data_IF_894682683484
#
_entry.id   IF_894682683484
#
_cell.length_a   1.000
_cell.length_b   1.000
_cell.length_c   1.000
_cell.angle_alpha   90.00
_cell.angle_beta   90.00
_cell.angle_gamma   90.00
#
_symmetry.space_group_name_H-M   'P 1'
#
loop_
_entity.id
_entity.type
_entity.pdbx_description
1 polymer ?
#
# COMPACT_ATOMS: atom_id res chain seq x y z
N UNK A 1 -25.89 1.61 34.08
CA UNK A 1 -24.99 2.68 33.98
C UNK A 1 -24.83 3.13 35.25
N UNK A 2 -25.44 4.21 36.22
CA UNK A 2 -24.59 4.59 37.81
C UNK A 2 -23.78 3.86 38.54
N UNK A 3 -23.93 2.78 38.41
CA UNK A 3 -23.27 1.14 39.15
C UNK A 3 -22.41 0.87 38.27
N UNK A 4 -22.35 0.98 37.52
CA UNK A 4 -21.31 0.38 36.31
C UNK A 4 -20.17 1.07 36.34
N UNK A 5 -20.67 2.72 36.29
CA UNK A 5 -19.70 3.91 36.38
C UNK A 5 -18.76 3.84 37.57
N UNK A 6 -19.53 3.85 38.49
CA UNK A 6 -19.00 3.42 40.09
C UNK A 6 -17.96 2.43 40.00
N UNK A 7 -18.20 1.45 40.01
CA UNK A 7 -17.37 0.16 40.02
C UNK A 7 -15.97 0.39 38.93
N UNK A 8 -16.32 0.67 37.70
CA UNK A 8 -15.52 0.94 36.95
C UNK A 8 -14.11 2.12 37.20
N UNK A 9 -14.60 3.09 37.83
CA UNK A 9 -13.85 4.25 38.78
C UNK A 9 -13.03 3.89 39.67
N UNK A 10 -13.61 3.01 40.58
CA UNK A 10 -13.22 2.52 41.67
C UNK A 10 -12.02 1.54 41.53
N UNK A 11 -12.62 0.39 40.56
CA UNK A 11 -11.49 -0.16 40.15
C UNK A 11 -10.10 0.39 39.62
N UNK A 12 -10.44 1.25 38.18
CA UNK A 12 -9.52 2.20 37.58
C UNK A 12 -8.49 3.60 39.06
N UNK A 13 -9.31 3.47 39.80
CA UNK A 13 -8.61 3.90 41.40
C UNK A 13 -7.72 3.41 42.07
N UNK A 14 -7.59 1.93 42.05
CA UNK A 14 -6.91 0.73 42.61
C UNK A 14 -7.10 0.84 43.81
N UNK A 15 -8.55 1.01 44.11
CA UNK A 15 -9.38 1.04 45.13
C UNK A 15 -9.17 -0.71 45.79
N UNK A 16 -8.52 -1.25 47.22
CA UNK A 16 -8.53 -2.89 47.29
C UNK A 16 -9.56 -2.91 48.70
N UNK A 17 -10.91 -2.24 48.34
CA UNK A 17 -11.62 -2.66 49.40
C UNK A 17 -12.65 -3.92 49.40
N UNK A 18 -11.98 -4.95 49.83
CA UNK A 18 -13.14 -6.30 49.27
C UNK A 18 -14.37 -6.26 49.12
N UNK A 19 -14.66 -6.06 50.68
CA UNK A 19 -15.81 -5.60 51.43
C UNK A 19 -16.99 -4.80 50.51
N UNK A 20 -16.26 -3.49 50.07
CA UNK A 20 -16.93 -3.14 49.22
C UNK A 20 -17.11 -3.51 47.88
N UNK A 21 -16.27 -4.20 47.34
CA UNK A 21 -16.55 -5.01 46.04
C UNK A 21 -17.88 -6.12 46.33
N UNK A 22 -17.45 -7.07 47.51
CA UNK A 22 -18.84 -8.05 47.78
C UNK A 22 -19.44 -7.54 47.50
N UNK A 23 -19.69 -6.00 48.39
CA UNK A 23 -21.15 -5.30 48.33
C UNK A 23 -21.76 -4.83 46.91
N UNK A 24 -21.02 -5.00 46.28
CA UNK A 24 -21.20 -4.41 44.70
C UNK A 24 -21.50 -5.40 44.05
N UNK A 25 -20.68 -6.83 43.78
CA UNK A 25 -20.90 -8.07 43.54
C UNK A 25 -22.97 -8.77 44.10
N UNK A 26 -22.96 -8.48 45.09
CA UNK A 26 -24.14 -9.25 46.00
C UNK A 26 -25.20 -7.99 45.32
N UNK A 27 -25.20 -6.64 44.94
CA UNK A 27 -26.35 -5.56 45.17
C UNK A 27 -26.20 -6.25 43.45
N UNK A 28 -25.46 -5.89 42.60
CA UNK A 28 -25.56 -6.18 41.30
C UNK A 28 -26.21 -7.77 41.16
N UNK A 29 -25.80 -8.49 41.88
CA UNK A 29 -26.27 -10.26 41.29
C UNK A 29 -27.93 -10.46 41.58
N UNK A 30 -28.42 -8.96 42.73
CA UNK A 30 -29.83 -8.92 43.21
C UNK A 30 -30.54 -8.13 42.16
N UNK A 31 -29.84 -7.36 41.02
CA UNK A 31 -30.59 -6.22 40.20
C UNK A 31 -30.76 -7.51 39.13
N UNK A 32 -30.07 -7.99 38.48
CA UNK A 32 -29.92 -9.06 37.31
C UNK A 32 -31.09 -10.24 37.77
N UNK A 33 -31.44 -10.56 38.83
CA UNK A 33 -32.62 -11.33 39.51
C UNK A 33 -33.90 -10.39 38.47
N UNK A 34 -33.61 -9.14 38.86
CA UNK A 34 -35.13 -8.62 38.22
C UNK A 34 -34.94 -7.77 37.10
N UNK A 35 -33.82 -7.18 36.59
CA UNK A 35 -33.93 -6.72 35.32
C UNK A 35 -32.86 -7.57 34.72
N UNK A 36 -32.73 -7.23 33.10
CA UNK A 36 -31.63 -7.41 32.00
C UNK A 36 -31.04 -6.25 31.90
N UNK A 37 -29.56 -6.87 32.04
CA UNK A 37 -28.33 -5.86 31.75
C UNK A 37 -27.61 -6.43 30.76
N UNK A 38 -27.70 -4.91 29.76
CA UNK A 38 -27.11 -4.91 28.75
C UNK A 38 -25.62 -5.35 28.45
N UNK A 39 -25.28 -5.70 27.71
CA UNK A 39 -23.93 -6.58 27.46
C UNK A 39 -22.72 -5.88 27.90
N UNK A 40 -23.04 -4.50 27.72
CA UNK A 40 -21.98 -3.36 27.41
C UNK A 40 -21.77 -3.24 29.07
N UNK A 41 -22.62 -2.96 30.09
CA UNK A 41 -22.42 -2.41 31.32
C UNK A 41 -21.89 -4.33 31.83
N UNK A 42 -22.36 -5.05 31.80
CA UNK A 42 -21.89 -6.26 32.35
C UNK A 42 -20.46 -6.36 31.75
N UNK A 43 -20.03 -6.49 31.03
CA UNK A 43 -18.08 -6.23 30.28
C UNK A 43 -17.55 -4.94 30.95
N UNK A 44 -18.04 -4.03 31.40
CA UNK A 44 -17.31 -3.04 31.91
C UNK A 44 -17.31 -3.67 33.32
N UNK A 45 -18.48 -3.89 34.54
CA UNK A 45 -18.40 -4.48 35.73
C UNK A 45 -17.39 -5.81 35.66
N UNK A 46 -17.70 -7.01 34.59
CA UNK A 46 -16.47 -8.26 34.71
C UNK A 46 -15.36 -7.99 34.71
N UNK A 47 -14.70 -6.84 34.03
CA UNK A 47 -13.50 -6.08 33.70
C UNK A 47 -13.23 -5.13 35.29
N UNK A 48 -14.11 -4.32 35.53
CA UNK A 48 -13.35 -4.00 36.92
C UNK A 48 -13.12 -4.77 38.03
N UNK A 49 -13.97 -5.89 37.94
CA UNK A 49 -13.68 -6.60 39.11
C UNK A 49 -12.51 -7.84 38.98
N UNK A 50 -12.06 -8.34 37.84
CA UNK A 50 -11.18 -8.74 37.19
C UNK A 50 -9.87 -8.27 37.93
N UNK A 51 -10.04 -7.07 37.46
CA UNK A 51 -8.80 -6.20 37.43
C UNK A 51 -8.41 -6.44 39.54
N UNK A 52 -9.31 -6.56 40.05
CA UNK A 52 -9.06 -5.95 41.37
C UNK A 52 -9.06 -7.53 42.08
N UNK A 53 -9.47 -8.04 41.33
CA UNK A 53 -9.01 -10.00 42.01
C UNK A 53 -10.01 -9.86 42.92
N UNK A 54 -11.15 -9.06 42.95
CA UNK A 54 -12.40 -9.76 43.93
C UNK A 54 -13.17 -10.73 43.76
N UNK A 55 -13.07 -11.35 42.93
CA UNK A 55 -14.18 -12.41 42.26
C UNK A 55 -14.18 -13.58 41.93
N UNK A 56 -14.63 -14.78 42.25
CA UNK A 56 -14.30 -16.55 41.95
C UNK A 56 -15.36 -16.96 40.90
N UNK A 57 -14.35 -17.88 39.76
CA UNK A 57 -14.71 -18.15 39.05
C UNK A 57 -16.20 -18.93 38.92
N UNK A 58 -17.11 -18.68 39.83
CA UNK A 58 -18.43 -18.96 40.08
C UNK A 58 -19.16 -17.83 40.01
N UNK A 59 -18.85 -17.00 40.53
CA UNK A 59 -19.21 -15.40 40.71
C UNK A 59 -19.08 -14.77 38.67
N UNK A 60 -17.96 -15.13 38.59
CA UNK A 60 -17.89 -15.16 37.10
C UNK A 60 -18.67 -15.76 35.94
N UNK A 61 -18.98 -17.12 36.24
CA UNK A 61 -19.88 -17.47 35.74
C UNK A 61 -21.06 -16.88 35.56
N UNK A 62 -21.73 -16.76 37.07
CA UNK A 62 -22.91 -16.04 36.69
C UNK A 62 -23.38 -14.84 35.83
N UNK A 63 -22.18 -13.94 36.03
CA UNK A 63 -22.20 -12.71 34.99
C UNK A 63 -21.97 -13.01 33.65
N UNK A 64 -21.16 -14.09 33.23
CA UNK A 64 -21.53 -14.63 31.64
C UNK A 64 -22.75 -15.25 31.34
N UNK A 65 -23.63 -16.00 32.59
CA UNK A 65 -24.89 -16.63 31.98
C UNK A 65 -25.74 -15.26 31.63
N UNK A 66 -26.03 -14.39 32.33
CA UNK A 66 -26.53 -12.91 32.08
C UNK A 66 -26.23 -12.12 30.47
N UNK A 67 -24.87 -12.21 30.50
CA UNK A 67 -24.38 -11.58 29.45
C UNK A 67 -24.92 -12.04 28.04
N UNK A 68 -25.00 -13.86 27.83
CA UNK A 68 -25.16 -14.27 26.71
C UNK A 68 -26.99 -13.87 26.56
N UNK A 69 -27.71 -13.43 27.25
CA UNK A 69 -29.26 -12.71 26.65
C UNK A 69 -29.21 -11.68 25.67
N UNK A 70 -28.11 -10.81 26.23
CA UNK A 70 -27.85 -9.12 25.67
C UNK A 70 -26.63 -9.65 24.63
N UNK A 71 -25.84 -10.78 24.43
CA UNK A 71 -25.17 -10.66 23.76
C UNK A 71 -25.05 -10.02 22.17
N UNK A 72 -26.45 -10.62 21.63
CA UNK A 72 -26.40 -10.20 20.37
C UNK A 72 -26.21 -9.01 20.04
N UNK A 73 -26.50 -8.13 20.86
CA UNK A 73 -26.70 -6.27 21.18
C UNK A 73 -25.04 -6.19 21.63
N UNK A 74 -23.68 -6.84 21.38
CA UNK A 74 -22.69 -6.65 22.27
C UNK A 74 -21.52 -6.35 20.63
N UNK A 75 -20.55 -5.31 20.74
CA UNK A 75 -19.39 -5.22 19.84
C UNK A 75 -18.33 -6.00 20.26
N UNK A 76 -17.44 -6.65 19.01
CA UNK A 76 -16.55 -7.49 19.29
C UNK A 76 -15.32 -7.19 20.44
N UNK A 77 -15.27 -5.89 20.58
CA UNK A 77 -14.57 -5.15 21.89
C UNK A 77 -15.06 -5.69 23.20
N UNK A 78 -16.42 -5.48 23.04
CA UNK A 78 -17.14 -5.88 24.40
C UNK A 78 -17.28 -7.51 24.79
N UNK A 79 -17.39 -8.33 23.42
CA UNK A 79 -16.75 -9.54 23.45
C UNK A 79 -15.44 -9.72 23.91
N UNK A 80 -15.09 -9.16 23.56
CA UNK A 80 -13.26 -9.51 23.51
C UNK A 80 -13.03 -9.57 25.49
N UNK A 81 -13.75 -8.10 25.92
CA UNK A 81 -13.18 -7.99 27.38
C UNK A 81 -14.37 -8.95 28.09
N UNK A 82 -15.26 -9.49 27.68
CA UNK A 82 -15.56 -10.11 28.35
C UNK A 82 -15.36 -11.83 28.61
N UNK A 83 -14.92 -12.16 27.30
CA UNK A 83 -13.85 -13.44 27.49
C UNK A 83 -12.60 -13.03 28.31
N UNK A 84 -12.10 -11.87 28.15
CA UNK A 84 -10.75 -11.44 28.67
C UNK A 84 -10.92 -11.46 30.30
N UNK A 85 -12.16 -11.14 31.01
CA UNK A 85 -12.47 -11.02 32.11
C UNK A 85 -12.78 -12.16 32.93
N UNK A 86 -13.64 -13.31 31.91
CA UNK A 86 -13.58 -14.94 32.06
C UNK A 86 -12.58 -15.22 32.28
N UNK A 87 -11.61 -15.48 31.46
CA UNK A 87 -9.98 -16.58 31.16
C UNK A 87 -9.11 -16.17 32.83
N UNK A 88 -9.62 -14.91 32.93
CA UNK A 88 -8.59 -13.79 33.94
C UNK A 88 -8.97 -14.59 35.11
N UNK A 89 -10.04 -14.85 35.46
CA UNK A 89 -10.76 -16.17 36.66
C UNK A 89 -10.85 -17.62 36.83
N UNK A 90 -10.01 -18.32 35.82
CA UNK A 90 -10.45 -19.70 35.63
C UNK A 90 -11.59 -19.93 35.20
N UNK A 91 -12.76 -18.69 34.78
CA UNK A 91 -13.86 -19.37 34.40
C UNK A 91 -14.24 -20.30 33.52
N UNK A 92 -14.94 -21.53 33.53
CA UNK A 92 -15.34 -22.15 32.48
C UNK A 92 -16.68 -21.80 31.99
N UNK A 93 -16.41 -20.88 31.86
CA UNK A 93 -18.04 -20.76 31.30
C UNK A 93 -18.36 -21.14 29.76
N UNK A 94 -18.86 -21.95 29.17
CA UNK A 94 -18.61 -22.76 27.91
C UNK A 94 -19.67 -22.51 26.65
N UNK A 95 -20.84 -21.88 27.57
CA UNK A 95 -21.80 -21.50 26.71
C UNK A 95 -21.60 -19.99 26.13
N UNK A 96 -21.14 -19.47 26.82
CA UNK A 96 -20.75 -17.54 26.69
C UNK A 96 -19.53 -17.81 25.35
N UNK A 97 -18.50 -18.60 25.85
CA UNK A 97 -17.38 -18.62 25.13
C UNK A 97 -17.83 -18.94 23.30
N UNK A 98 -18.85 -19.87 23.48
CA UNK A 98 -19.22 -20.47 21.91
C UNK A 98 -20.29 -19.38 21.46
N UNK A 99 -21.18 -18.62 22.31
CA UNK A 99 -22.08 -17.39 22.22
C UNK A 99 -21.22 -16.28 21.30
N UNK A 100 -20.20 -16.28 22.18
CA UNK A 100 -19.09 -15.25 21.75
C UNK A 100 -18.55 -15.49 20.04
N UNK A 101 -17.74 -16.78 19.91
CA UNK A 101 -17.39 -16.96 19.30
C UNK A 101 -18.65 -16.70 17.63
N UNK A 102 -19.62 -17.54 17.66
CA UNK A 102 -20.95 -17.59 16.96
C UNK A 102 -21.15 -15.65 16.43
N UNK A 103 -21.20 -14.88 17.94
CA UNK A 103 -21.20 -13.71 17.21
C UNK A 103 -20.53 -12.55 16.44
N UNK A 104 -19.19 -12.84 17.33
CA UNK A 104 -17.62 -12.45 16.31
C UNK A 104 -18.00 -13.20 14.68
N UNK A 105 -18.20 -14.42 14.45
CA UNK A 105 -18.26 -14.77 12.97
C UNK A 105 -19.31 -13.91 12.61
N UNK A 106 -20.75 -13.69 12.81
CA UNK A 106 -21.80 -12.81 12.26
C UNK A 106 -21.29 -11.22 11.83
N UNK A 107 -20.16 -10.79 12.62
CA UNK A 107 -19.64 -9.53 12.52
C UNK A 107 -18.75 -9.51 12.01
N UNK A 108 -18.10 -10.26 11.92
CA UNK A 108 -16.67 -10.44 11.31
C UNK A 108 -16.81 -9.88 10.12
N UNK A 109 -18.08 -10.66 8.77
CA UNK A 109 -18.58 -10.60 7.52
C UNK A 109 -19.08 -9.10 7.38
N UNK A 110 -19.05 -8.21 7.91
CA UNK A 110 -19.84 -6.90 7.77
C UNK A 110 -18.68 -5.34 7.98
N UNK A 111 -17.51 -5.98 8.87
CA UNK A 111 -16.62 -5.01 9.77
C UNK A 111 -15.72 -4.46 8.78
N UNK A 112 -15.38 -3.29 8.26
CA UNK A 112 -14.91 -3.04 7.64
C UNK A 112 -13.21 -2.82 8.31
N UNK A 113 -12.26 -2.81 7.74
CA UNK A 113 -10.39 -3.05 7.65
C UNK A 113 -9.94 -2.78 9.08
N UNK A 114 -10.54 -1.29 9.82
CA UNK A 114 -10.22 -0.54 11.30
C UNK A 114 -10.73 -1.64 12.12
N UNK A 115 -12.21 -2.00 12.07
CA UNK A 115 -13.11 -3.06 12.98
C UNK A 115 -12.22 -4.45 12.60
N UNK A 116 -11.81 -4.89 11.94
CA UNK A 116 -11.08 -6.35 12.04
C UNK A 116 -9.69 -6.26 12.57
N UNK A 117 -8.85 -5.71 12.54
CA UNK A 117 -7.32 -5.25 12.90
C UNK A 117 -7.99 -4.78 14.56
N UNK A 118 -9.00 -3.62 15.04
CA UNK A 118 -9.00 -3.30 15.88
C UNK A 118 -9.95 -4.97 16.64
N UNK A 119 -10.67 -5.47 16.44
CA UNK A 119 -11.36 -6.84 16.88
C UNK A 119 -10.33 -7.75 17.39
N UNK A 120 -9.50 -8.31 16.01
CA UNK A 120 -7.74 -8.87 16.56
C UNK A 120 -7.17 -8.61 17.26
N UNK A 121 -6.66 -7.38 17.77
CA UNK A 121 -5.99 -6.80 19.05
C UNK A 121 -6.55 -7.44 19.80
N UNK A 122 -7.82 -6.71 20.17
CA UNK A 122 -8.70 -7.25 21.32
C UNK A 122 -8.41 -8.44 21.46
N UNK A 123 -9.33 -9.48 21.09
CA UNK A 123 -8.87 -10.84 20.97
C UNK A 123 -7.70 -11.76 21.55
N UNK A 124 -6.84 -10.90 21.02
CA UNK A 124 -5.59 -11.20 21.31
C UNK A 124 -4.96 -10.85 22.60
N UNK A 125 -5.53 -10.42 23.02
CA UNK A 125 -5.12 -9.67 24.66
C UNK A 125 -5.23 -10.79 25.52
N UNK A 126 -6.59 -11.71 24.69
CA UNK A 126 -7.35 -12.98 25.91
C UNK A 126 -6.23 -13.95 26.05
N UNK A 127 -5.38 -14.04 25.05
CA UNK A 127 -3.82 -14.82 25.22
C UNK A 127 -3.16 -14.81 26.36
N UNK A 128 -2.96 -13.92 27.38
CA UNK A 128 -2.52 -13.42 28.20
C UNK A 128 -3.14 -14.09 29.42
N UNK A 129 -4.12 -14.44 29.39
CA UNK A 129 -4.84 -14.71 30.60
C UNK A 129 -5.61 -16.47 30.75
N UNK A 130 -5.43 -16.83 28.93
CA UNK A 130 -6.38 -18.04 28.69
C UNK A 130 -5.38 -19.19 28.97
N UNK A 131 -5.66 -20.01 29.55
CA UNK A 131 -5.82 -21.52 29.85
C UNK A 131 -6.02 -22.37 28.20
N UNK A 132 -5.48 -23.32 28.72
CA UNK A 132 -5.55 -24.68 27.24
C UNK A 132 -6.70 -24.98 27.26
N UNK A 133 -7.89 -24.52 27.86
CA UNK A 133 -8.98 -25.13 27.94
C UNK A 133 -9.72 -24.29 27.17
N UNK A 134 -9.20 -22.74 26.82
CA UNK A 134 -9.70 -21.55 26.44
C UNK A 134 -9.74 -21.52 24.82
N UNK A 135 -8.15 -22.29 24.37
CA UNK A 135 -7.79 -22.07 22.83
C UNK A 135 -8.81 -22.50 22.17
N UNK A 136 -9.38 -23.20 22.08
CA UNK A 136 -9.97 -23.42 20.56
C UNK A 136 -11.15 -22.38 20.37
N UNK A 137 -11.81 -21.64 21.85
CA UNK A 137 -12.73 -20.71 20.94
C UNK A 137 -11.36 -19.66 20.70
N UNK A 138 -10.84 -19.30 21.03
CA UNK A 138 -9.77 -18.28 20.68
C UNK A 138 -9.42 -18.71 19.08
N UNK A 139 -8.42 -19.49 18.69
CA UNK A 139 -8.45 -20.28 17.56
C UNK A 139 -10.15 -20.26 16.43
N UNK A 140 -10.66 -20.12 16.63
CA UNK A 140 -12.45 -20.29 15.95
C UNK A 140 -12.45 -18.60 15.49
N UNK A 141 -12.36 -17.97 16.70
CA UNK A 141 -12.22 -16.49 16.72
C UNK A 141 -11.53 -15.69 15.49
N UNK A 142 -10.45 -16.51 15.29
CA UNK A 142 -8.96 -15.62 14.65
C UNK A 142 -9.42 -16.13 13.00
N UNK A 143 -9.25 -17.44 13.61
CA UNK A 143 -10.19 -18.26 12.32
C UNK A 143 -11.05 -16.92 11.43
N UNK A 144 -12.04 -16.59 11.84
CA UNK A 144 -13.39 -15.89 11.50
C UNK A 144 -12.78 -14.33 11.09
N UNK A 145 -12.00 -13.88 11.96
CA UNK A 145 -11.72 -12.74 11.54
C UNK A 145 -10.25 -12.87 10.47
N UNK A 146 -9.54 -14.06 10.38
CA UNK A 146 -8.25 -14.10 9.39
C UNK A 146 -9.01 -14.25 7.97
N UNK A 147 -10.31 -15.14 7.65
CA UNK A 147 -11.21 -15.17 6.07
C UNK A 147 -12.25 -14.26 6.20
N UNK A 148 -12.44 -13.41 7.12
CA UNK A 148 -13.30 -11.69 6.42
C UNK A 148 -12.10 -10.47 6.14
N UNK A 149 -11.11 -10.61 6.47
CA UNK A 149 -9.98 -9.91 6.45
C UNK A 149 -9.03 -9.91 5.22
N UNK A 150 -9.38 -11.21 4.90
CA UNK A 150 -8.72 -11.98 3.24
C UNK A 150 -9.94 -11.56 2.12
N UNK A 151 -11.33 -12.17 2.71
CA UNK A 151 -12.24 -11.43 1.66
C UNK A 151 -11.97 -9.55 1.92
N UNK A 152 -11.78 -8.96 2.70
CA UNK A 152 -11.88 -7.75 2.29
C UNK A 152 -10.66 -6.87 1.91
N UNK A 153 -9.73 -7.77 1.68
CA UNK A 153 -8.48 -7.15 1.96
C UNK A 153 -7.88 -6.17 0.81
N UNK A 154 -8.52 -5.74 -0.49
CA UNK A 154 -8.06 -5.15 -1.25
C UNK A 154 -8.93 -3.63 -0.75
N UNK A 155 -9.37 -3.58 0.33
CA UNK A 155 -9.76 -2.23 1.37
C UNK A 155 -9.36 -2.05 2.17
N UNK A 156 -7.83 -2.75 2.69
CA UNK A 156 -6.75 -2.66 3.73
C UNK A 156 -6.12 -1.41 3.02
N UNK A 157 -5.53 -0.49 4.11
CA UNK A 157 -4.20 0.34 3.86
C UNK A 157 -3.19 -0.66 4.78
N UNK A 158 -2.22 0.37 4.74
CA UNK A 158 -1.17 -0.11 5.51
C UNK A 158 -0.81 -0.32 6.93
N UNK A 159 -1.64 0.43 7.91
CA UNK A 159 -1.67 0.92 9.43
C UNK A 159 -2.74 -0.49 9.30
N UNK A 160 -3.81 -0.96 8.78
CA UNK A 160 -4.44 -2.13 8.88
C UNK A 160 -3.86 -3.68 9.27
N UNK A 161 -3.41 -3.76 8.05
CA UNK A 161 -2.30 -4.39 7.34
C UNK A 161 -1.71 -5.12 8.40
N UNK A 162 -0.63 -4.19 8.94
CA UNK A 162 0.48 -4.00 9.98
C UNK A 162 0.05 -4.43 11.15
N UNK A 163 -0.89 -3.70 11.26
CA UNK A 163 -2.20 -4.24 12.65
C UNK A 163 -2.67 -5.25 12.93
N UNK A 164 -3.00 -5.92 11.93
CA UNK A 164 -3.07 -7.41 11.52
C UNK A 164 -1.88 -8.49 11.85
N UNK A 165 -1.44 -8.11 10.75
CA UNK A 165 -0.19 -8.95 10.92
C UNK A 165 0.71 -8.70 12.35
N UNK A 166 1.07 -7.66 12.77
CA UNK A 166 1.19 -7.59 13.95
C UNK A 166 0.99 -8.56 15.40
N UNK A 167 -0.72 -8.71 15.32
CA UNK A 167 -1.40 -8.93 16.44
C UNK A 167 -1.51 -11.13 15.94
N UNK A 168 -1.18 -11.48 14.43
CA UNK A 168 -1.36 -13.32 14.66
C UNK A 168 0.15 -13.10 14.78
N UNK A 169 1.33 -12.25 14.56
CA UNK A 169 2.93 -12.60 14.65
C UNK A 169 2.90 -12.89 16.21
N UNK A 170 2.39 -11.91 17.30
CA UNK A 170 2.80 -11.40 18.69
C UNK A 170 2.24 -13.18 19.40
N UNK A 171 0.43 -13.14 19.04
CA UNK A 171 0.42 -13.99 19.57
C UNK A 171 0.40 -15.60 18.80
N UNK A 172 1.41 -16.22 18.00
CA UNK A 172 2.20 -17.00 17.29
C UNK A 172 0.70 -18.03 16.45
N UNK A 173 -0.14 -16.97 16.09
CA UNK A 173 -1.83 -17.68 15.36
C UNK A 173 -1.01 -18.41 14.14
N UNK A 174 -1.67 -19.38 13.62
CA UNK A 174 -1.65 -19.33 12.36
C UNK A 174 -2.12 -18.76 11.67
N UNK A 175 -1.39 -18.54 10.04
CA UNK A 175 -1.59 -17.95 8.92
C UNK A 175 -1.57 -18.36 7.77
N UNK A 176 -1.71 -18.94 6.91
CA UNK A 176 -1.66 -19.91 5.79
C UNK A 176 -1.03 -18.84 4.57
N UNK A 177 -0.03 -19.91 4.28
CA UNK A 177 1.20 -19.59 3.12
C UNK A 177 0.31 -18.64 2.09
N UNK A 178 -0.16 -19.52 1.54
CA UNK A 178 -1.36 -19.03 0.26
C UNK A 178 -2.19 -17.43 0.63
N UNK A 179 -2.82 -17.27 1.86
CA UNK A 179 -2.83 -15.93 2.30
C UNK A 179 -2.06 -15.30 2.56
N UNK A 180 -1.04 -15.22 3.38
CA UNK A 180 0.37 -14.37 3.59
C UNK A 180 0.76 -14.04 2.27
N UNK A 181 0.76 -14.94 1.03
CA UNK A 181 1.07 -14.57 -0.32
C UNK A 181 0.66 -13.26 -0.74
N UNK A 182 -1.49 -12.99 -0.77
CA UNK A 182 -1.96 -12.31 -0.54
C UNK A 182 -2.44 -10.92 -0.46
N UNK A 183 -1.49 -11.03 1.36
CA UNK A 183 -1.45 -9.86 1.87
C UNK A 183 -0.20 -8.95 1.32
N UNK A 184 0.95 -9.69 1.09
CA UNK A 184 2.30 -9.29 0.33
C UNK A 184 2.12 -8.78 -1.10
N UNK A 185 0.73 -9.32 -1.86
CA UNK A 185 0.77 -8.64 -3.00
C UNK A 185 0.29 -7.49 -3.22
N UNK A 186 -0.74 -7.24 -1.33
CA UNK A 186 -1.65 -6.05 -1.13
C UNK A 186 -0.73 -5.20 -0.77
N UNK A 187 0.16 -5.12 -0.05
CA UNK A 187 1.42 -4.37 0.82
C UNK A 187 1.66 -4.18 -0.59
N UNK A 188 2.18 -4.42 -1.82
CA UNK A 188 2.68 -3.86 -3.45
C UNK A 188 1.78 -2.95 -3.86
N UNK A 189 0.98 -3.31 -3.75
CA UNK A 189 -0.37 -2.72 -4.08
C UNK A 189 -0.33 -1.26 -4.16
N UNK A 190 -0.39 -1.26 -2.45
CA UNK A 190 -0.74 0.28 -1.64
C UNK A 190 0.76 1.14 -1.19
N UNK A 191 2.00 0.63 -1.95
CA UNK A 191 3.27 0.47 -1.65
C UNK A 191 3.15 2.17 -1.49
N UNK A 192 2.28 3.04 -2.04
CA UNK A 192 2.43 4.25 -2.02
C UNK A 192 1.98 5.12 -0.86
N UNK A 193 1.38 4.46 -0.09
CA UNK A 193 0.83 4.79 1.65
C UNK A 193 1.73 4.09 2.47
N UNK A 194 2.77 3.26 2.50
CA UNK A 194 3.94 3.06 3.41
C UNK A 194 4.93 4.19 3.21
N UNK A 195 4.86 4.21 5.11
CA UNK A 195 6.47 5.08 5.58
C UNK A 195 7.20 3.88 6.07
N UNK A 196 7.99 4.70 6.76
CA UNK A 196 9.31 3.60 6.90
C UNK A 196 8.73 2.51 8.39
N UNK A 197 7.94 3.37 8.73
CA UNK A 197 7.48 2.76 10.25
C UNK A 197 6.74 1.26 9.61
N UNK A 198 5.73 1.74 9.25
CA UNK A 198 4.66 0.87 8.62
C UNK A 198 5.51 -0.34 7.86
N UNK A 199 6.36 -0.06 7.00
CA UNK A 199 7.30 -0.72 5.53
C UNK A 199 7.59 -2.18 6.78
N UNK A 200 8.43 -1.56 7.79
CA UNK A 200 9.83 -2.08 8.59
C UNK A 200 8.83 -3.22 9.46
N UNK A 201 7.86 -2.95 10.08
CA UNK A 201 6.72 -3.55 11.09
C UNK A 201 6.46 -4.71 9.99
N UNK A 202 5.75 -3.99 8.88
CA UNK A 202 5.09 -4.82 8.41
C UNK A 202 5.48 -5.96 7.89
N UNK A 203 6.76 -5.58 7.06
CA UNK A 203 7.66 -7.01 6.01
C UNK A 203 8.29 -7.95 7.77
N UNK A 204 8.66 -7.61 8.82
CA UNK A 204 9.36 -8.10 10.09
C UNK A 204 7.61 -9.09 10.45
N UNK A 205 6.77 -8.47 10.57
CA UNK A 205 5.97 -9.40 10.72
C UNK A 205 5.43 -10.61 9.67
N UNK A 206 5.40 -10.11 8.37
CA UNK A 206 4.90 -10.54 7.51
C UNK A 206 6.30 -12.10 7.30
N UNK A 207 7.42 -11.70 7.72
CA UNK A 207 8.46 -12.74 7.49
C UNK A 207 8.42 -13.69 9.01
N UNK A 208 7.92 -13.32 10.04
CA UNK A 208 7.91 -14.07 10.89
C UNK A 208 6.77 -15.24 10.67
N UNK A 209 5.78 -14.63 10.36
CA UNK A 209 4.91 -15.54 10.00
C UNK A 209 5.06 -16.57 8.82
N UNK A 210 5.99 -16.53 7.89
CA UNK A 210 6.06 -17.06 6.49
C UNK A 210 7.02 -18.44 7.49
N UNK A 211 8.13 -17.72 7.89
CA UNK A 211 8.87 -18.71 8.43
C UNK A 211 8.19 -19.71 9.48
N UNK A 212 7.51 -19.44 10.40
CA UNK A 212 6.69 -20.36 11.49
C UNK A 212 5.81 -21.08 10.75
N UNK A 213 5.58 -20.74 9.58
CA UNK A 213 4.79 -21.98 8.67
C UNK A 213 5.60 -22.65 8.29
N UNK A 214 7.13 -22.10 7.78
CA UNK A 214 8.01 -23.13 7.45
C UNK A 214 8.25 -23.90 8.40
N UNK A 215 8.30 -23.93 9.79
CA UNK A 215 8.91 -24.79 10.71
C UNK A 215 7.96 -25.50 10.89
N UNK A 216 6.56 -25.39 10.64
CA UNK A 216 5.34 -26.26 11.14
C UNK A 216 5.34 -27.41 10.04
N UNK A 217 5.62 -26.76 8.59
CA UNK A 217 5.48 -27.86 7.38
C UNK A 217 6.64 -28.60 7.44
N UNK A 218 7.69 -28.68 7.93
CA UNK A 218 8.79 -29.29 8.13
C UNK A 218 9.26 -29.81 7.22
N UNK A 219 10.40 -28.79 6.86
CA UNK A 219 11.45 -28.59 5.59
C UNK A 219 10.70 -28.85 3.97
N UNK A 220 9.83 -29.73 3.63
CA UNK A 220 8.97 -29.82 2.59
C UNK A 220 8.00 -28.25 1.83
N UNK A 221 9.02 -27.68 1.31
CA UNK A 221 8.21 -26.97 0.24
C UNK A 221 7.61 -27.04 -0.33
N UNK A 222 6.22 -26.95 -0.12
CA UNK A 222 4.48 -26.93 -1.23
C UNK A 222 5.06 -26.03 -1.98
N UNK A 223 4.78 -25.93 -3.54
CA UNK A 223 4.56 -25.01 -4.73
C UNK A 223 4.05 -23.98 -3.75
N UNK A 224 2.67 -23.68 -2.90
CA UNK A 224 2.35 -22.42 -2.32
C UNK A 224 3.15 -21.65 -1.01
N UNK A 225 4.22 -22.45 -0.91
CA UNK A 225 5.20 -21.84 0.19
C UNK A 225 6.57 -20.85 -0.84
N UNK A 226 6.72 -21.87 -1.89
CA UNK A 226 7.34 -21.18 -2.68
C UNK A 226 7.28 -19.80 -3.21
N UNK A 227 5.56 -19.89 -3.67
CA UNK A 227 5.05 -18.47 -4.75
C UNK A 227 5.14 -17.86 -3.45
N UNK A 228 4.70 -17.91 -2.31
CA UNK A 228 4.42 -16.99 -1.03
C UNK A 228 6.08 -15.79 -0.73
N UNK A 229 7.20 -16.79 -0.32
CA UNK A 229 8.39 -16.60 0.04
C UNK A 229 8.96 -15.85 -1.09
N UNK A 230 8.52 -15.51 -2.65
CA UNK A 230 8.96 -14.97 -3.80
C UNK A 230 8.04 -13.67 -3.91
N UNK A 231 6.88 -13.79 -3.23
CA UNK A 231 6.19 -12.58 -3.43
C UNK A 231 6.54 -12.01 -1.96
N UNK A 232 6.92 -12.33 -1.14
CA UNK A 232 7.26 -11.53 0.46
C UNK A 232 8.82 -10.88 -0.06
N UNK A 233 9.77 -11.45 -0.79
CA UNK A 233 10.76 -10.83 -1.53
C UNK A 233 10.83 -9.98 -2.50
N UNK A 234 9.58 -9.99 -3.17
CA UNK A 234 9.05 -8.92 -3.75
C UNK A 234 8.48 -7.59 -3.38
N UNK A 235 7.82 -7.76 -2.02
CA UNK A 235 7.54 -6.65 -1.23
C UNK A 235 8.37 -6.44 -0.59
N UNK A 236 9.41 -6.98 0.13
CA UNK A 236 10.38 -6.45 0.54
C UNK A 236 11.48 -5.15 -0.40
N UNK A 237 11.65 -5.90 -1.53
CA UNK A 237 12.83 -5.04 -1.94
C UNK A 237 11.54 -4.44 -3.02
N UNK A 238 10.65 -4.11 -3.25
CA UNK A 238 9.88 -3.08 -3.69
C UNK A 238 9.87 -1.88 -2.57
N UNK A 239 9.19 -2.22 -1.74
CA UNK A 239 9.42 -1.57 -0.30
C UNK A 239 10.26 -0.87 0.56
N UNK A 240 11.54 -1.28 0.42
CA UNK A 240 12.49 -1.05 1.08
C UNK A 240 14.04 -0.71 0.34
N UNK A 241 13.62 -1.03 -1.15
CA UNK A 241 14.83 -0.12 -2.16
C UNK A 241 13.85 1.09 -2.74
N UNK A 242 14.33 2.76 -2.38
CA UNK A 242 13.99 3.80 -2.82
C UNK A 242 13.85 3.40 -4.91
N UNK A 243 12.58 3.46 -4.98
CA UNK A 243 12.55 3.29 -6.93
C UNK A 243 13.48 4.32 -7.44
N UNK A 244 14.08 5.30 -6.91
CA UNK A 244 15.29 5.90 -7.75
C UNK A 244 16.04 5.27 -7.60
N UNK A 245 16.73 4.56 -6.49
CA UNK A 245 18.29 3.89 -5.99
C UNK A 245 18.09 2.54 -7.65
N UNK A 246 16.41 2.05 -7.13
CA UNK A 246 16.28 1.09 -8.61
C UNK A 246 16.87 1.48 -9.91
N UNK A 247 16.53 2.73 -9.86
CA UNK A 247 17.09 3.12 -11.40
C UNK A 247 18.07 3.82 -11.71
N UNK A 248 19.24 4.28 -11.01
CA UNK A 248 20.26 4.67 -11.06
C UNK A 248 20.78 2.92 -10.77
N UNK A 249 20.76 2.12 -10.04
CA UNK A 249 21.57 0.91 -10.65
C UNK A 249 21.28 0.05 -11.99
N UNK A 250 19.97 0.54 -12.03
CA UNK A 250 19.60 -0.52 -13.87
C UNK A 250 20.45 0.08 -14.59
N UNK A 251 20.66 1.72 -14.61
CA UNK A 251 20.77 2.82 -15.68
C UNK A 251 22.26 2.34 -15.77
N UNK A 252 23.21 1.71 -14.37
CA UNK A 252 24.66 1.33 -14.34
C UNK A 252 24.83 -0.37 -15.02
N UNK A 253 24.01 -1.02 -14.65
CA UNK A 253 24.05 -2.41 -15.40
C UNK A 253 23.61 -2.47 -17.31
N UNK A 254 22.93 -0.67 -17.58
CA UNK A 254 22.98 -1.14 -18.89
C UNK A 254 24.06 -0.31 -19.64
N UNK A 255 25.49 -0.17 -18.94
CA UNK A 255 26.56 0.93 -19.32
C UNK A 255 26.18 2.32 -19.09
N UNK A 256 25.14 2.59 -18.78
CA UNK A 256 25.13 4.17 -18.18
C UNK A 256 25.53 4.90 -16.79
N UNK A 257 26.58 4.79 -16.30
CA UNK A 257 27.70 5.36 -15.51
C UNK A 257 26.96 7.02 -14.65
N UNK A 258 27.24 6.63 -13.26
CA UNK A 258 26.61 7.48 -13.06
C UNK A 258 28.03 8.61 -11.98
N UNK A 259 28.41 9.65 -11.63
CA UNK A 259 29.25 10.22 -10.98
C UNK A 259 29.29 11.17 -10.19
N UNK A 260 29.65 11.04 -9.04
CA UNK A 260 29.07 12.11 -8.23
C UNK A 260 28.10 12.80 -7.80
N UNK A 261 26.85 12.12 -8.40
CA UNK A 261 25.62 12.60 -8.38
C UNK A 261 24.52 11.07 -8.05
N UNK A 262 23.26 11.49 -7.24
CA UNK A 262 22.21 10.57 -7.42
C UNK A 262 21.02 11.04 -7.46
N UNK A 263 20.04 10.22 -7.84
CA UNK A 263 18.61 10.77 -7.88
C UNK A 263 18.09 10.31 -6.56
N UNK A 264 17.33 11.38 -5.99
CA UNK A 264 16.29 11.67 -4.60
C UNK A 264 14.66 12.10 -5.54
N UNK A 265 14.31 11.87 -4.32
CA UNK A 265 12.87 12.89 -4.13
C UNK A 265 12.96 13.52 -3.56
N UNK A 266 13.01 15.16 -3.89
CA UNK A 266 13.53 16.74 -3.29
C UNK A 266 11.69 17.06 -2.47
N UNK A 267 11.29 17.13 -1.75
CA UNK A 267 10.19 18.08 -1.45
C UNK A 267 10.15 19.18 -2.41
N UNK A 268 9.01 19.43 -3.06
CA UNK A 268 8.66 20.75 -3.81
C UNK A 268 8.69 20.19 -5.41
N UNK A 269 10.07 19.58 -5.54
CA UNK A 269 10.64 19.15 -6.82
C UNK A 269 10.74 18.03 -7.46
N UNK A 270 10.03 17.00 -6.55
CA UNK A 270 9.79 15.65 -6.73
C UNK A 270 11.55 14.96 -7.40
N UNK A 271 11.42 13.68 -7.78
CA UNK A 271 12.54 13.07 -8.40
C UNK A 271 13.29 14.15 -9.29
N UNK A 272 14.44 14.26 -8.86
CA UNK A 272 15.71 15.11 -9.27
C UNK A 272 17.00 14.21 -8.92
N UNK A 273 18.23 15.19 -9.82
CA UNK A 273 19.38 14.90 -9.62
C UNK A 273 20.03 16.16 -8.44
N UNK A 274 20.95 15.60 -7.62
CA UNK A 274 21.40 16.09 -6.66
C UNK A 274 23.20 15.39 -6.28
N UNK A 275 23.65 16.85 -6.70
CA UNK A 275 25.60 16.31 -6.41
C UNK A 275 25.54 15.57 -4.93
N UNK A 276 26.30 14.78 -4.72
CA UNK A 276 26.80 13.89 -3.70
C UNK A 276 27.85 14.53 -3.31
N UNK A 277 29.03 14.60 -4.12
CA UNK A 277 30.35 15.29 -3.93
C UNK A 277 30.44 16.81 -4.65
N UNK A 278 31.31 17.47 -4.07
CA UNK A 278 31.85 18.57 -5.08
C UNK A 278 32.33 18.16 -6.38
N UNK A 279 31.46 18.94 -7.00
CA UNK A 279 31.25 18.98 -9.00
C UNK A 279 32.15 19.79 -9.54
N UNK A 280 33.21 20.20 -10.41
CA UNK A 280 34.07 20.60 -11.11
C UNK A 280 33.36 21.01 -12.21
N UNK A 281 33.92 22.25 -12.96
CA UNK A 281 33.22 22.46 -14.94
C UNK A 281 34.05 21.24 -15.62
N UNK A 282 33.16 20.45 -16.24
CA UNK A 282 33.87 19.71 -16.95
C UNK A 282 33.71 18.45 -16.56
N UNK A 283 33.35 18.13 -15.28
CA UNK A 283 33.00 16.52 -15.20
C UNK A 283 31.59 16.32 -15.29
N UNK A 284 32.09 15.07 -16.28
CA UNK A 284 31.07 14.14 -16.74
C UNK A 284 30.15 13.39 -15.56
N UNK A 285 28.68 13.85 -15.03
CA UNK A 285 27.34 13.82 -14.57
C UNK A 285 27.16 12.27 -14.59
N UNK A 286 26.61 12.16 -16.12
CA UNK A 286 25.99 11.01 -16.38
C UNK A 286 25.70 10.59 -17.85
N UNK A 287 26.45 9.16 -18.26
CA UNK A 287 26.80 9.07 -19.58
C UNK A 287 25.09 8.14 -19.46
N UNK A 288 24.67 8.28 -20.89
CA UNK A 288 23.71 7.20 -21.32
C UNK A 288 24.03 6.82 -22.86
N UNK A 289 23.81 5.66 -23.14
CA UNK A 289 23.89 5.31 -24.53
C UNK A 289 22.69 5.11 -24.97
N UNK A 290 22.68 5.49 -26.29
CA UNK A 290 21.58 6.00 -27.74
C UNK A 290 21.09 4.34 -27.59
N UNK A 291 21.49 3.30 -27.01
CA UNK A 291 20.82 2.13 -26.64
C UNK A 291 19.54 2.09 -25.64
N UNK A 292 19.93 3.02 -25.09
CA UNK A 292 19.09 3.46 -23.73
C UNK A 292 17.86 4.47 -24.05
N UNK A 293 18.22 5.40 -24.94
CA UNK A 293 17.15 6.22 -25.90
C UNK A 293 16.13 5.29 -26.13
N UNK A 294 14.34 5.87 -25.82
CA UNK A 294 13.29 5.99 -26.54
C UNK A 294 12.63 7.20 -27.48
N UNK A 295 13.28 6.63 -28.89
CA UNK A 295 13.40 7.56 -29.79
C UNK A 295 12.25 7.88 -31.04
N UNK A 296 12.04 8.58 -31.82
CA UNK A 296 11.65 8.20 -32.88
C UNK A 296 12.31 6.97 -33.48
N UNK A 297 13.44 7.24 -34.06
CA UNK A 297 13.87 6.25 -34.93
C UNK A 297 14.17 4.95 -34.18
N UNK A 298 13.91 4.77 -32.63
CA UNK A 298 13.64 3.06 -32.41
C UNK A 298 12.78 2.82 -32.77
N UNK A 299 11.63 3.96 -32.54
CA UNK A 299 10.63 3.24 -32.86
C UNK A 299 10.02 2.85 -34.16
N UNK A 300 10.23 3.14 -35.27
CA UNK A 300 10.37 3.15 -36.79
C UNK A 300 11.27 1.56 -36.94
N UNK A 301 11.98 1.38 -36.00
CA UNK A 301 12.47 -0.15 -35.84
C UNK A 301 11.36 -1.24 -35.76
N UNK A 302 10.57 -1.23 -34.79
CA UNK A 302 9.74 -1.79 -34.27
C UNK A 302 8.59 -2.09 -35.31
N UNK A 303 7.51 -3.48 -35.26
CA UNK A 303 6.49 -3.15 -36.29
C UNK A 303 5.49 -2.18 -35.88
N UNK A 304 5.24 -2.04 -34.53
CA UNK A 304 4.20 -0.48 -34.40
C UNK A 304 4.83 0.36 -35.19
N UNK A 305 6.21 0.71 -35.42
CA UNK A 305 6.46 2.19 -35.98
C UNK A 305 6.84 2.36 -37.43
N UNK A 306 6.93 1.00 -37.94
CA UNK A 306 6.31 0.51 -39.38
C UNK A 306 4.71 0.71 -39.88
N UNK A 307 4.01 0.15 -39.02
CA UNK A 307 2.67 0.39 -39.27
C UNK A 307 2.18 2.09 -39.41
N UNK A 308 3.13 3.08 -38.24
CA UNK A 308 2.73 4.25 -37.87
C UNK A 308 3.70 5.12 -38.66
N UNK A 309 3.87 4.70 -39.83
CA UNK A 309 5.53 5.18 -40.38
C UNK A 309 5.16 6.89 -40.97
N UNK A 310 4.27 7.33 -41.13
CA UNK A 310 3.53 8.94 -41.54
C UNK A 310 3.22 9.77 -40.51
N UNK A 311 2.89 9.06 -38.86
CA UNK A 311 2.81 10.55 -38.11
C UNK A 311 3.87 11.31 -37.74
N UNK A 312 3.83 11.98 -37.41
CA UNK A 312 4.94 13.17 -36.78
C UNK A 312 5.71 12.16 -35.84
N UNK A 313 7.05 12.53 -35.62
CA UNK A 313 8.20 12.24 -34.66
C UNK A 313 7.60 12.38 -32.82
N UNK A 314 6.71 13.70 -32.77
CA UNK A 314 6.30 13.40 -31.81
C UNK A 314 5.30 12.48 -31.23
N UNK A 315 4.12 12.43 -32.01
CA UNK A 315 3.24 11.53 -32.26
C UNK A 315 3.77 10.13 -32.12
N UNK A 316 4.99 9.88 -32.49
CA UNK A 316 5.70 8.28 -32.95
C UNK A 316 6.11 7.99 -31.58
N UNK A 317 7.00 9.34 -31.22
CA UNK A 317 7.91 8.80 -29.67
C UNK A 317 6.20 8.46 -28.60
N UNK A 318 5.23 9.39 -28.47
CA UNK A 318 4.16 8.92 -27.63
C UNK A 318 3.86 7.66 -27.85
N UNK A 319 3.53 7.05 -28.75
CA UNK A 319 3.32 5.67 -29.20
C UNK A 319 4.09 4.78 -28.56
N UNK A 320 5.32 5.21 -29.40
CA UNK A 320 6.36 4.22 -28.43
C UNK A 320 6.72 4.10 -27.40
N UNK A 321 6.25 5.00 -26.32
CA UNK A 321 6.47 5.32 -24.93
C UNK A 321 4.68 4.41 -24.58
N UNK A 322 3.71 4.57 -25.15
CA UNK A 322 2.81 3.69 -24.65
C UNK A 322 3.25 2.25 -24.53
N UNK A 323 3.67 1.63 -26.02
CA UNK A 323 3.80 0.54 -26.33
C UNK A 323 5.04 -0.24 -25.35
N UNK A 324 5.93 0.55 -25.01
CA UNK A 324 6.75 -0.01 -23.76
C UNK A 324 6.01 0.39 -22.33
N UNK A 325 5.62 1.09 -21.87
CA UNK A 325 4.47 0.72 -21.22
C UNK A 325 3.34 -0.18 -21.04
N UNK A 326 3.08 -0.70 -21.76
CA UNK A 326 1.78 -1.89 -21.97
C UNK A 326 3.06 -3.06 -21.46
N UNK A 327 4.43 -3.03 -21.60
CA UNK A 327 4.94 -4.38 -21.47
C UNK A 327 5.45 -4.46 -19.84
N UNK A 328 4.88 -3.28 -19.38
CA UNK A 328 4.96 -3.57 -17.56
C UNK A 328 6.57 -3.73 -17.29
N UNK A 329 6.28 -5.02 -16.40
CA UNK A 329 7.68 -5.31 -15.82
C UNK A 329 8.28 -5.72 -16.55
N UNK A 330 8.11 -6.78 -17.41
CA UNK A 330 8.73 -7.43 -18.52
C UNK A 330 9.62 -6.35 -19.68
N UNK A 331 9.46 -5.03 -19.50
CA UNK A 331 10.26 -3.89 -20.85
C UNK A 331 11.26 -3.52 -19.89
N UNK A 332 12.05 -3.51 -21.40
CA UNK A 332 13.29 -3.23 -20.79
C UNK A 332 13.53 -2.00 -19.83
N UNK A 333 12.66 -0.98 -20.81
CA UNK A 333 12.63 0.30 -20.18
C UNK A 333 12.04 1.07 -18.97
N UNK A 334 11.16 -0.42 -17.98
CA UNK A 334 10.06 -0.31 -17.10
C UNK A 334 10.54 0.12 -15.80
N UNK A 335 12.19 0.31 -15.47
CA UNK A 335 12.64 1.32 -14.25
C UNK A 335 12.46 2.70 -14.53
N UNK A 336 12.71 3.00 -15.71
CA UNK A 336 12.55 4.66 -15.84
C UNK A 336 11.21 4.40 -16.32
N UNK A 337 9.97 3.85 -17.04
CA UNK A 337 8.66 4.62 -17.50
C UNK A 337 8.12 4.77 -15.99
N UNK A 338 7.86 3.75 -15.16
CA UNK A 338 7.55 3.49 -13.70
C UNK A 338 7.75 4.90 -12.71
N UNK A 339 8.77 5.78 -12.80
CA UNK A 339 9.12 6.74 -12.35
C UNK A 339 8.38 8.47 -13.31
N UNK A 340 8.11 7.35 -14.44
CA UNK A 340 7.44 8.57 -15.10
C UNK A 340 6.03 9.16 -14.50
N UNK A 341 6.14 10.41 -13.90
CA UNK A 341 4.38 11.12 -13.22
C UNK A 341 3.37 10.40 -13.93
N UNK A 342 2.10 10.27 -13.21
CA UNK A 342 1.12 9.97 -13.85
C UNK A 342 0.28 11.25 -14.50
N UNK A 343 -1.02 10.57 -14.67
CA UNK A 343 -1.44 12.21 -15.19
C UNK A 343 -2.05 13.32 -14.31
N UNK A 344 -1.94 12.49 -13.19
CA UNK A 344 -2.82 13.30 -11.98
C UNK A 344 -1.49 14.15 -10.99
N UNK A 345 -0.27 13.94 -11.32
CA UNK A 345 0.92 14.31 -10.81
C UNK A 345 1.48 15.64 -12.24
N UNK A 346 0.84 15.28 -13.44
CA UNK A 346 1.21 16.00 -14.07
C UNK A 346 0.42 17.10 -14.53
N UNK A 347 0.94 18.65 -13.80
CA UNK A 347 0.10 19.73 -13.78
C UNK A 347 -0.08 20.57 -15.10
N UNK A 348 -0.53 20.00 -16.40
CA UNK A 348 -0.32 20.02 -17.79
C UNK A 348 -1.83 20.77 -18.01
N UNK A 349 -2.11 21.51 -19.20
CA UNK A 349 -4.20 21.97 -18.83
C UNK A 349 -4.12 21.00 -20.11
N UNK A 350 -3.31 20.27 -20.44
CA UNK A 350 -3.94 19.04 -21.43
C UNK A 350 -4.52 17.97 -20.68
N UNK A 351 -4.10 17.66 -19.69
CA UNK A 351 -4.58 16.82 -18.72
C UNK A 351 -5.79 17.29 -17.47
N UNK A 352 -6.17 18.20 -17.52
CA UNK A 352 -7.18 18.55 -16.51
C UNK A 352 -8.66 18.38 -17.07
N UNK A 353 -9.32 17.87 -15.97
CA UNK A 353 -11.10 18.51 -16.18
C UNK A 353 -11.33 19.37 -16.60
N UNK A 354 -12.64 19.24 -17.83
CA UNK A 354 -12.96 19.88 -18.52
C UNK A 354 -13.36 21.63 -17.94
N UNK A 355 -13.90 20.97 -16.70
CA UNK A 355 -14.37 22.17 -15.99
C UNK A 355 -13.65 22.83 -15.41
N UNK A 356 -12.44 22.26 -15.27
CA UNK A 356 -11.48 23.06 -14.15
C UNK A 356 -10.72 23.74 -15.13
N UNK A 357 -10.30 23.32 -16.52
CA UNK A 357 -9.61 23.75 -17.53
C UNK A 357 -10.03 25.42 -18.19
N UNK A 358 -11.78 24.87 -18.23
CA UNK A 358 -12.39 26.24 -18.46
C UNK A 358 -12.40 27.13 -17.57
N UNK A 359 -12.69 26.69 -16.34
CA UNK A 359 -12.34 28.03 -15.19
C UNK A 359 -11.46 28.66 -15.07
N UNK A 360 -9.90 27.36 -14.92
CA UNK A 360 -8.77 28.61 -14.83
C UNK A 360 -8.17 29.33 -16.28
N UNK A 361 -8.48 28.66 -17.31
CA UNK A 361 -7.92 29.07 -18.44
C UNK A 361 -8.67 30.36 -19.36
N UNK A 362 -10.10 30.47 -18.52
CA UNK A 362 -10.44 31.77 -19.36
C UNK A 362 -10.34 33.16 -19.30
N UNK A 363 -10.69 33.58 -20.70
CA UNK A 363 -9.48 34.57 -21.23
C UNK A 363 -8.51 34.55 -20.97
N UNK A 364 -7.54 33.87 -21.01
CA UNK A 364 -6.12 33.27 -21.67
C UNK A 364 -6.10 32.59 -23.29
N UNK A 365 -5.56 33.11 -23.50
CA UNK A 365 -4.59 32.81 -24.89
C UNK A 365 -4.80 31.48 -25.06
N UNK A 366 -4.11 30.47 -23.69
CA UNK A 366 -3.87 29.24 -23.39
C UNK A 366 -5.47 28.56 -23.78
N UNK A 367 -6.44 29.42 -22.82
CA UNK A 367 -7.81 28.50 -23.11
C UNK A 367 -8.03 27.96 -24.85
N UNK A 368 -8.10 28.85 -25.62
CA UNK A 368 -7.80 28.58 -26.82
C UNK A 368 -7.35 27.32 -27.48
N UNK A 369 -5.79 27.78 -27.04
CA UNK A 369 -4.77 26.89 -27.55
C UNK A 369 -4.70 25.40 -27.25
N UNK A 370 -4.91 25.37 -25.74
CA UNK A 370 -5.11 24.16 -25.10
C UNK A 370 -6.36 23.31 -26.03
N UNK A 371 -7.52 23.93 -25.73
CA UNK A 371 -8.67 23.45 -26.85
C UNK A 371 -8.52 23.13 -27.93
N UNK A 372 -7.67 23.41 -28.95
CA UNK A 372 -7.76 23.71 -29.90
C UNK A 372 -6.06 22.04 -30.42
N UNK A 373 -5.33 22.55 -29.45
CA UNK A 373 -4.24 20.95 -29.09
C UNK A 373 -5.11 19.67 -29.08
N UNK A 374 -6.05 19.92 -28.04
CA UNK A 374 -7.07 18.63 -27.34
C UNK A 374 -7.76 18.12 -28.46
N UNK A 375 -8.18 18.66 -29.62
CA UNK A 375 -8.85 18.32 -31.03
C UNK A 375 -7.98 17.58 -31.67
N UNK A 376 -7.10 18.11 -32.34
CA UNK A 376 -5.89 17.36 -32.70
C UNK A 376 -5.45 16.19 -32.17
N UNK A 377 -4.83 16.18 -31.12
CA UNK A 377 -4.52 14.95 -30.56
C UNK A 377 -5.57 14.05 -30.60
N UNK A 378 -6.86 14.58 -30.28
CA UNK A 378 -8.20 13.37 -30.23
C UNK A 378 -8.52 13.15 -31.59
N UNK A 379 -8.29 13.90 -32.68
CA UNK A 379 -8.50 13.17 -34.36
C UNK A 379 -7.13 11.99 -34.56
N UNK A 380 -6.28 12.66 -34.12
CA UNK A 380 -4.73 11.73 -34.03
C UNK A 380 -4.86 10.27 -33.57
N UNK A 381 -5.59 10.33 -32.02
CA UNK A 381 -6.23 8.98 -31.40
C UNK A 381 -7.30 8.49 -32.39
N UNK A 382 -8.10 8.61 -32.60
CA UNK A 382 -9.55 8.13 -33.62
C UNK A 382 -8.36 7.53 -34.68
N UNK A 383 -7.62 8.19 -35.61
CA UNK A 383 -7.24 7.64 -36.78
C UNK A 383 -5.95 5.82 -35.64
N UNK A 384 -5.04 6.17 -34.72
CA UNK A 384 -4.34 4.89 -34.50
C UNK A 384 -5.55 4.04 -33.73
N UNK A 385 -6.28 4.71 -33.15
CA UNK A 385 -7.26 3.99 -32.61
C UNK A 385 -7.91 2.58 -33.46
N UNK A 386 -8.23 3.36 -34.37
CA UNK A 386 -8.85 1.89 -35.44
C UNK A 386 -7.54 1.11 -36.17
N UNK A 387 -6.45 1.77 -36.12
CA UNK A 387 -5.41 0.97 -36.27
C UNK A 387 -5.29 -0.67 -35.25
N UNK A 388 -4.57 -0.13 -34.37
CA UNK A 388 -4.68 -0.29 -32.61
C UNK A 388 -5.77 -1.27 -32.73
N UNK A 389 -7.27 -1.40 -33.11
CA UNK A 389 -8.05 -2.64 -32.81
C UNK A 389 -7.90 -3.54 -34.18
N UNK A 390 -7.67 -3.15 -35.02
CA UNK A 390 -7.43 -4.13 -36.32
C UNK A 390 -6.01 -4.58 -35.98
N UNK A 391 -4.55 -4.40 -35.13
CA UNK A 391 -3.80 -5.34 -34.70
C UNK A 391 -4.17 -6.15 -33.52
N UNK A 392 -5.32 -6.14 -33.01
CA UNK A 392 -5.71 -6.27 -31.85
C UNK A 392 -4.58 -6.43 -30.80
N UNK A 393 -4.27 -5.53 -30.34
CA UNK A 393 -3.76 -4.68 -29.38
C UNK A 393 -4.55 -4.83 -28.14
N UNK A 394 -4.45 -4.73 -26.92
CA UNK A 394 -5.33 -4.94 -25.28
C UNK A 394 -5.67 -3.45 -25.03
N UNK A 395 -7.13 -3.29 -25.34
CA UNK A 395 -8.15 -2.32 -24.80
C UNK A 395 -7.99 -1.47 -23.83
N UNK A 396 -7.10 -1.77 -22.73
CA UNK A 396 -7.15 -1.50 -21.49
C UNK A 396 -5.90 -0.46 -21.43
N UNK A 397 -4.72 -1.15 -22.54
CA UNK A 397 -3.17 -0.66 -22.20
C UNK A 397 -3.45 0.22 -23.52
N UNK A 398 -3.95 0.24 -24.56
CA UNK A 398 -4.52 1.39 -25.57
C UNK A 398 -5.46 2.31 -25.39
N UNK A 399 -5.85 3.51 -24.44
CA UNK A 399 -6.87 4.16 -24.32
C UNK A 399 -6.42 5.61 -24.45
N UNK A 400 -7.37 6.32 -24.65
CA UNK A 400 -7.31 7.63 -25.27
C UNK A 400 -6.64 8.57 -24.42
N UNK A 401 -6.94 8.38 -22.71
CA UNK A 401 -6.60 9.01 -21.58
C UNK A 401 -4.19 8.37 -21.20
N UNK A 402 -4.53 7.52 -21.98
CA UNK A 402 -2.64 6.81 -22.02
C UNK A 402 -2.57 7.64 -23.18
N UNK A 403 -2.85 7.55 -23.96
CA UNK A 403 -2.29 8.47 -25.56
C UNK A 403 -2.03 10.36 -24.92
N UNK A 404 -3.04 11.11 -24.36
CA UNK A 404 -2.88 11.76 -23.84
C UNK A 404 -1.65 12.34 -23.12
N UNK A 405 -1.66 11.41 -21.45
CA UNK A 405 -0.68 11.18 -20.91
C UNK A 405 0.95 10.98 -21.68
N UNK A 406 0.84 10.12 -22.53
CA UNK A 406 2.27 9.79 -23.30
C UNK A 406 2.75 11.07 -24.35
N UNK A 407 2.13 11.62 -24.73
CA UNK A 407 1.90 13.28 -25.47
C UNK A 407 2.54 14.23 -24.43
N UNK A 408 1.78 14.07 -22.88
CA UNK A 408 2.18 15.13 -21.75
C UNK A 408 4.10 14.64 -21.17
N UNK A 409 4.23 13.50 -21.35
CA UNK A 409 5.11 13.07 -20.92
C UNK A 409 6.53 13.64 -22.24
N UNK A 410 6.13 13.20 -23.11
CA UNK A 410 7.24 14.15 -24.66
C UNK A 410 6.81 15.08 -24.14
N UNK A 411 5.81 16.06 -24.26
CA UNK A 411 5.86 17.53 -23.95
C UNK A 411 7.44 18.31 -22.74
N UNK A 412 7.46 17.23 -21.81
CA UNK A 412 7.81 18.06 -20.41
C UNK A 412 8.81 16.89 -20.25
N UNK A 413 9.38 15.80 -20.47
CA UNK A 413 10.50 14.96 -20.49
C UNK A 413 11.42 14.50 -21.48
N UNK A 414 10.40 14.61 -22.73
CA UNK A 414 11.56 14.78 -24.27
C UNK A 414 13.15 15.86 -24.20
N UNK A 415 13.78 15.43 -24.19
CA UNK A 415 15.21 16.51 -24.94
C UNK A 415 15.76 15.99 -26.25
N UNK A 416 15.84 17.34 -27.09
CA UNK A 416 16.45 17.36 -28.14
C UNK A 416 17.81 16.40 -28.24
N UNK A 417 18.20 15.38 -28.92
CA UNK A 417 19.02 14.76 -29.18
C UNK A 417 19.54 15.31 -30.53
N UNK A 418 20.19 15.26 -30.94
CA UNK A 418 20.86 15.54 -32.41
C UNK A 418 19.57 15.63 -33.30
N UNK A 419 19.38 14.95 -34.32
CA UNK A 419 18.04 15.75 -35.01
C UNK A 419 16.69 15.10 -34.81
N UNK A 420 16.51 14.55 -33.48
CA UNK A 420 15.13 14.26 -33.10
C UNK A 420 14.77 14.28 -31.09
N UNK A 421 13.89 14.11 -31.26
CA UNK A 421 13.21 14.50 -29.66
C UNK A 421 13.59 12.82 -29.10
N UNK A 422 14.09 13.03 -27.95
CA UNK A 422 14.17 11.26 -27.05
C UNK A 422 13.94 11.42 -25.23
N UNK A 423 13.51 10.23 -25.42
CA UNK A 423 13.11 10.00 -23.88
C UNK A 423 14.39 9.56 -23.73
N UNK A 424 15.37 9.90 -22.78
CA UNK A 424 16.54 9.53 -22.00
C UNK A 424 16.75 9.31 -20.30
N UNK A 425 16.59 8.10 -19.68
CA UNK A 425 16.50 8.01 -18.39
C UNK A 425 17.26 8.50 -17.93
N UNK A 426 17.15 9.51 -16.82
CA UNK A 426 17.77 10.10 -15.53
C UNK A 426 18.16 10.99 -15.89
N UNK A 427 18.34 11.56 -17.42
CA UNK A 427 18.51 12.83 -18.04
C UNK A 427 17.68 14.20 -17.54
N UNK A 428 16.21 13.46 -17.69
CA UNK A 428 15.25 14.10 -17.27
C UNK A 428 14.95 14.98 -16.06
N UNK A 429 15.96 14.46 -15.19
CA UNK A 429 16.03 14.55 -13.37
C UNK A 429 17.01 15.55 -13.43
N UNK A 430 17.18 16.23 -14.25
CA UNK A 430 18.18 17.82 -13.79
C UNK A 430 17.73 18.65 -13.88
N UNK A 431 16.52 18.99 -13.26
CA UNK A 431 15.87 20.20 -12.84
C UNK A 431 16.50 21.29 -12.64
N UNK A 432 16.36 22.05 -13.51
CA UNK A 432 16.89 23.72 -13.41
C UNK A 432 15.94 24.93 -12.43
N UNK A 433 16.47 25.46 -12.10
CA UNK A 433 15.76 26.61 -11.23
C UNK A 433 16.25 27.82 -11.95
N UNK A 434 15.27 28.81 -12.42
CA UNK A 434 15.30 29.91 -13.11
C UNK A 434 16.07 30.41 -12.62
N UNK A 435 17.54 31.61 -13.10
CA UNK A 435 18.45 31.88 -12.40
C UNK A 435 19.67 31.26 -11.81
N UNK A 436 19.36 30.61 -11.60
CA UNK A 436 20.73 29.79 -11.36
C UNK A 436 21.87 30.16 -12.07
N UNK A 437 23.30 29.72 -12.08
CA UNK A 437 24.34 30.47 -12.26
C UNK A 437 25.05 28.73 -12.56
N UNK A 438 24.38 27.95 -11.89
CA UNK A 438 25.53 26.73 -12.33
C UNK A 438 24.30 25.98 -13.84
N UNK A 439 24.91 25.39 -14.55
CA UNK A 439 24.10 24.54 -15.96
C UNK A 439 24.81 23.59 -16.41
N UNK A 440 24.25 22.60 -16.41
CA UNK A 440 24.60 21.30 -17.18
C UNK A 440 24.75 21.22 -18.70
N UNK A 441 25.15 21.07 -18.92
CA UNK A 441 25.39 20.79 -20.65
C UNK A 441 25.14 20.01 -21.36
N UNK A 442 24.35 19.53 -21.93
CA UNK A 442 24.30 18.10 -22.65
C UNK A 442 24.87 17.70 -23.98
N UNK A 443 25.80 16.84 -24.11
CA UNK A 443 27.18 16.70 -24.65
C UNK A 443 27.05 15.02 -25.51
N UNK A 444 27.36 15.15 -26.84
CA UNK A 444 27.49 13.91 -27.40
C UNK A 444 28.94 13.42 -28.37
N UNK A 445 29.10 12.27 -27.31
CA UNK A 445 30.43 11.71 -27.62
C UNK A 445 30.13 11.43 -28.82
N UNK A 446 31.44 11.58 -29.54
CA UNK A 446 31.73 11.26 -31.00
C UNK A 446 32.49 10.04 -30.88
N UNK A 447 32.98 9.38 -31.81
CA UNK A 447 33.54 7.86 -32.18
C UNK A 447 34.99 8.54 -31.88
N UNK A 448 35.56 9.45 -31.81
CA UNK A 448 36.96 10.07 -31.58
C UNK A 448 37.23 10.13 -30.40
N UNK A 449 35.88 10.25 -28.98
CA UNK A 449 35.76 11.30 -27.93
C UNK A 449 35.47 12.55 -27.97
N UNK A 450 35.54 13.05 -28.98
CA UNK A 450 34.86 14.74 -28.72
C UNK A 450 33.76 14.92 -28.27
N UNK A 451 33.40 15.46 -27.14
CA UNK A 451 32.01 15.87 -27.01
C UNK A 451 31.41 17.28 -27.60
N UNK A 452 31.06 17.22 -28.51
CA UNK A 452 30.07 17.88 -29.01
C UNK A 452 28.87 18.45 -28.18
N UNK A 453 28.14 19.58 -28.47
CA UNK A 453 26.69 19.99 -27.49
C UNK A 453 25.67 19.10 -28.45
N UNK A 454 24.81 18.78 -27.78
CA UNK A 454 23.62 17.58 -28.48
C UNK A 454 22.92 18.46 -29.57
N UNK A 455 22.53 19.74 -29.83
CA UNK A 455 22.18 20.44 -30.32
C UNK A 455 22.92 20.29 -32.22
N UNK A 456 24.09 20.23 -31.75
CA UNK A 456 25.24 20.88 -32.82
C UNK A 456 25.67 18.70 -33.78
N UNK A 457 25.09 18.31 -32.78
CA UNK A 457 25.52 16.60 -33.52
C UNK A 457 24.60 16.30 -34.63
N UNK A 458 24.99 16.40 -35.89
CA UNK A 458 24.14 15.90 -37.21
C UNK A 458 24.58 14.06 -36.91
#
# INVERSE_FOLDING_TARGET
>A
MELTMIINAASKLRISDEELYHRFVTHIQSRMGKEAFHVRDISVIVTALARVNCVDANTMSRFADCAVQTLPQATPLELARLMYACMSVSCHAHDLFTACVLQNREQASSMDPTGLSNAAYAFGQCFEVAEVSHLRYLQKIFRHIRLASIASLPLFLPREIVGLLKTYARWQITFDCGQLCKVAERMLATKKHFDLDTTVNGLHCLALLMQRNAIRSGAETTGSSKAAWEAVARAAGTLLIPELSSLQAWMLEQGAPSSGIRFVDLPGFKYSLVAETDLKAGDTLLRVPSSLHISPSYVRSTELGKTFSSIDDSALLALGLMAEAAKGEEGKWWPYIRMLPSSDELHIPLLWPEDERKQLLKGSPLDVATEQQLLQLTEQWNDIAAVIKELGLDSQSWTKEKWLWAHAIVLTRALPFGNELSLIPGLDLANHELGSKNTCSIGVAAADGQVVEATDAK
#
